data_IF_042930492059
#
_entry.id   IF_042930492059
#
_cell.length_a   1.000
_cell.length_b   1.000
_cell.length_c   1.000
_cell.angle_alpha   90.00
_cell.angle_beta   90.00
_cell.angle_gamma   90.00
#
_symmetry.space_group_name_H-M   'P 1'
#
loop_
_entity.id
_entity.type
_entity.pdbx_description
1 polymer ?
#
# COMPACT_ATOMS: atom_id res chain seq x y z
N UNK A 1 -8.77 -8.04 5.01
CA UNK A 1 -8.61 -6.81 3.56
C UNK A 1 -9.78 -7.18 2.92
N UNK A 2 -10.67 -5.75 2.74
CA UNK A 2 -11.84 -5.36 1.60
C UNK A 2 -12.10 -5.06 0.45
N UNK A 3 -10.51 -5.25 0.07
CA UNK A 3 -10.58 -5.19 -1.66
C UNK A 3 -10.39 -6.45 -1.97
N UNK A 4 -10.49 -6.95 -3.23
CA UNK A 4 -10.37 -8.28 -3.99
C UNK A 4 -9.13 -8.59 -4.40
N UNK A 5 -8.26 -7.04 -5.13
CA UNK A 5 -7.63 -6.29 -5.90
C UNK A 5 -6.77 -6.68 -4.95
N UNK A 6 -6.72 -5.83 -3.91
CA UNK A 6 -5.69 -6.07 -2.52
C UNK A 6 -5.21 -7.29 -2.49
N UNK A 7 -6.30 -8.43 -2.21
CA UNK A 7 -6.09 -9.55 -1.31
C UNK A 7 -5.13 -10.26 -2.91
N UNK A 8 -5.74 -10.31 -3.92
CA UNK A 8 -4.58 -10.50 -4.87
C UNK A 8 -3.49 -10.21 -5.36
N UNK A 9 -3.18 -8.95 -5.16
CA UNK A 9 -1.96 -8.15 -4.72
C UNK A 9 -0.87 -9.26 -3.64
N UNK A 10 -1.62 -9.34 -2.43
CA UNK A 10 -0.95 -9.81 -0.98
C UNK A 10 -0.65 -11.20 -1.96
N UNK A 11 -1.50 -11.90 -1.98
CA UNK A 11 -0.92 -13.70 -2.93
C UNK A 11 -0.11 -13.05 -3.18
N UNK A 12 0.22 -12.60 -4.45
CA UNK A 12 1.13 -12.47 -5.60
C UNK A 12 2.52 -12.02 -4.87
N UNK A 13 2.08 -11.47 -4.18
CA UNK A 13 3.11 -10.57 -3.38
C UNK A 13 4.25 -12.11 -2.59
N UNK A 14 3.55 -12.76 -2.41
CA UNK A 14 3.90 -14.14 -1.56
C UNK A 14 4.88 -15.29 -2.95
N UNK A 15 5.11 -14.46 -3.68
CA UNK A 15 5.67 -15.39 -4.95
C UNK A 15 6.98 -15.53 -4.67
N UNK A 16 7.93 -16.32 -4.76
CA UNK A 16 9.65 -16.12 -4.36
C UNK A 16 10.38 -15.22 -5.50
N UNK A 17 9.58 -13.73 -5.95
CA UNK A 17 10.47 -13.30 -7.13
C UNK A 17 11.51 -12.21 -6.35
N UNK A 18 12.53 -11.67 -6.82
CA UNK A 18 13.13 -10.71 -6.86
C UNK A 18 12.23 -9.28 -6.12
N UNK A 19 12.14 -9.15 -4.79
CA UNK A 19 11.36 -7.99 -4.17
C UNK A 19 12.40 -6.36 -4.73
N UNK A 20 11.32 -5.43 -5.53
CA UNK A 20 11.60 -4.56 -5.63
C UNK A 20 10.65 -3.48 -5.11
N UNK A 21 11.95 -2.50 -4.39
CA UNK A 21 10.93 -1.24 -4.05
C UNK A 21 10.65 -0.64 -2.05
N UNK A 22 11.98 -0.92 -1.57
CA UNK A 22 12.04 -0.43 -0.38
C UNK A 22 12.93 0.79 -0.58
N UNK A 23 12.75 1.23 -1.47
CA UNK A 23 13.37 2.60 -1.72
C UNK A 23 12.52 3.88 -1.97
N UNK A 24 11.49 3.76 -2.61
CA UNK A 24 10.40 4.75 -3.28
C UNK A 24 9.48 5.42 -2.34
N UNK A 25 9.77 5.54 -0.73
CA UNK A 25 8.76 6.00 -0.05
C UNK A 25 8.19 7.47 -0.30
N UNK A 26 8.82 8.14 -1.01
CA UNK A 26 8.95 9.79 -0.92
C UNK A 26 7.97 10.09 -2.67
N UNK A 27 8.94 9.00 -3.47
CA UNK A 27 8.07 8.60 -4.92
C UNK A 27 6.71 8.78 -4.49
N UNK A 28 6.43 7.42 -3.77
CA UNK A 28 4.68 7.08 -3.68
C UNK A 28 4.01 8.13 -3.19
N UNK A 29 4.55 8.98 -2.17
CA UNK A 29 3.69 9.80 -1.32
C UNK A 29 3.66 10.78 -2.49
N UNK A 30 4.51 11.63 -3.31
CA UNK A 30 4.65 12.13 -4.70
C UNK A 30 3.45 11.95 -5.84
N UNK A 31 3.26 10.61 -5.92
CA UNK A 31 2.63 9.99 -6.97
C UNK A 31 1.44 9.93 -6.94
N UNK A 32 1.17 10.15 -5.42
CA UNK A 32 -0.31 9.58 -4.61
C UNK A 32 -0.58 11.17 -4.75
N UNK A 33 -0.08 12.12 -4.33
CA UNK A 33 -0.62 13.96 -4.22
C UNK A 33 -0.98 14.05 -5.53
N UNK A 34 0.01 13.76 -6.80
CA UNK A 34 -0.58 13.97 -7.88
C UNK A 34 -1.71 13.14 -8.67
N UNK A 35 -1.89 11.93 -8.31
CA UNK A 35 -3.31 11.57 -8.71
C UNK A 35 -4.27 12.15 -7.77
N UNK A 36 -4.10 12.43 -6.73
CA UNK A 36 -5.14 13.15 -5.73
C UNK A 36 -5.97 14.27 -6.05
N UNK A 37 -4.94 15.14 -6.42
CA UNK A 37 -4.78 16.67 -7.13
C UNK A 37 -5.32 16.44 -8.72
N UNK A 38 -5.19 15.54 -9.68
CA UNK A 38 -5.83 15.04 -10.61
C UNK A 38 -7.10 14.68 -10.28
N UNK A 39 -7.21 14.00 -9.98
CA UNK A 39 -9.06 13.84 -9.69
C UNK A 39 -9.69 14.65 -8.61
N UNK A 40 -9.25 15.41 -7.65
CA UNK A 40 -9.86 16.83 -7.46
C UNK A 40 -10.11 17.99 -8.48
N UNK A 41 -9.39 17.84 -9.50
CA UNK A 41 -9.70 18.87 -10.76
C UNK A 41 -10.54 18.05 -11.65
N UNK A 42 -10.46 16.79 -11.83
CA UNK A 42 -10.86 16.00 -12.49
C UNK A 42 -12.92 16.27 -12.27
N UNK A 43 -13.15 15.93 -10.70
CA UNK A 43 -14.41 15.97 -10.52
C UNK A 43 -14.91 17.39 -10.18
N UNK A 44 -13.86 18.16 -10.22
CA UNK A 44 -14.71 20.35 -10.46
C UNK A 44 -14.59 20.41 -11.45
N UNK A 45 -14.01 19.97 -12.61
CA UNK A 45 -13.92 20.13 -14.41
C UNK A 45 -15.10 19.47 -14.50
N UNK A 46 -15.34 18.20 -14.22
CA UNK A 46 -16.51 17.33 -14.90
C UNK A 46 -17.49 16.56 -13.74
N UNK A 47 -18.61 16.95 -13.56
CA UNK A 47 -19.56 15.89 -13.09
C UNK A 47 -19.68 14.94 -13.57
N UNK A 48 -18.43 13.81 -13.82
CA UNK A 48 -18.64 12.53 -14.36
C UNK A 48 -18.44 11.66 -13.64
N UNK A 49 -18.64 9.96 -13.63
CA UNK A 49 -18.88 9.22 -12.62
C UNK A 49 -16.93 8.46 -12.69
N UNK A 50 -17.00 9.26 -11.68
CA UNK A 50 -15.37 8.82 -11.19
C UNK A 50 -15.01 7.04 -11.00
N UNK A 51 -16.37 6.07 -10.81
CA UNK A 51 -16.24 4.94 -10.80
C UNK A 51 -15.83 4.25 -11.83
N UNK A 52 -16.03 4.96 -13.33
CA UNK A 52 -15.99 4.38 -14.48
C UNK A 52 -15.00 4.41 -14.82
N UNK A 53 -13.93 5.06 -14.96
CA UNK A 53 -12.85 5.18 -15.12
C UNK A 53 -11.81 4.45 -14.57
N UNK A 54 -11.78 4.13 -13.29
CA UNK A 54 -11.05 3.09 -12.40
C UNK A 54 -11.03 1.57 -12.94
N UNK A 55 -12.15 1.01 -13.81
CA UNK A 55 -11.57 0.00 -14.65
C UNK A 55 -11.85 -0.90 -13.79
N UNK A 56 -12.43 -1.11 -12.30
CA UNK A 56 -12.27 -2.35 -11.58
C UNK A 56 -13.60 -2.85 -11.74
N UNK A 57 -14.59 -2.40 -12.57
CA UNK A 57 -15.29 -3.34 -12.55
C UNK A 57 -15.33 -4.00 -14.01
N UNK A 58 -14.40 -3.72 -14.93
CA UNK A 58 -14.36 -3.87 -15.86
C UNK A 58 -13.22 -5.51 -15.72
N UNK A 59 -12.46 -5.38 -14.82
CA UNK A 59 -11.90 -6.95 -14.67
C UNK A 59 -12.59 -7.33 -14.05
N UNK A 60 -14.17 -7.51 -12.88
CA UNK A 60 -14.91 -8.42 -12.75
C UNK A 60 -15.41 -9.08 -13.59
N UNK A 61 -16.17 -8.10 -14.93
CA UNK A 61 -17.08 -8.67 -15.48
C UNK A 61 -16.24 -9.21 -16.53
N UNK A 62 -15.14 -9.45 -16.90
CA UNK A 62 -14.35 -10.48 -17.87
C UNK A 62 -14.84 -10.05 -19.39
N UNK A 63 -14.84 -8.67 -19.69
CA UNK A 63 -14.89 -8.11 -20.58
C UNK A 63 -13.62 -8.46 -21.20
N UNK A 64 -13.58 -9.20 -22.53
CA UNK A 64 -12.09 -10.33 -22.74
C UNK A 64 -11.64 -9.31 -23.90
N UNK A 65 -12.60 -8.54 -24.33
CA UNK A 65 -12.36 -7.27 -25.43
C UNK A 65 -11.33 -6.20 -25.91
N UNK A 66 -11.19 -5.22 -24.44
CA UNK A 66 -11.17 -4.26 -24.21
C UNK A 66 -9.52 -4.28 -23.71
N UNK A 67 -8.55 -2.60 -24.17
CA UNK A 67 -7.54 -2.76 -24.00
C UNK A 67 -6.80 -2.59 -22.32
N UNK A 68 -7.92 -2.09 -21.70
CA UNK A 68 -8.23 -2.32 -19.76
C UNK A 68 -7.49 -3.45 -19.75
N UNK A 69 -7.60 -4.58 -20.19
CA UNK A 69 -7.80 -5.79 -19.15
C UNK A 69 -5.93 -6.15 -19.60
N UNK A 70 -5.64 -5.64 -20.36
CA UNK A 70 -4.04 -5.54 -20.88
C UNK A 70 -3.31 -5.18 -19.78
N UNK A 71 -3.68 -3.19 -19.63
CA UNK A 71 -3.12 -2.45 -18.60
C UNK A 71 -3.35 -3.32 -17.28
N UNK A 72 -4.40 -3.63 -16.76
CA UNK A 72 -4.19 -4.32 -15.65
C UNK A 72 -3.70 -5.27 -15.19
N UNK A 73 -3.64 -6.06 -16.09
CA UNK A 73 -2.64 -7.24 -16.36
C UNK A 73 -1.46 -7.46 -16.15
N UNK A 74 -0.87 -6.17 -16.81
CA UNK A 74 0.64 -5.89 -16.61
C UNK A 74 0.84 -5.38 -15.35
N UNK A 75 -0.42 -4.06 -14.13
CA UNK A 75 -0.52 -4.07 -13.13
C UNK A 75 -0.18 -4.85 -12.04
N UNK A 76 -0.95 -5.95 -12.20
CA UNK A 76 -1.14 -7.33 -11.56
C UNK A 76 0.41 -8.02 -11.77
N UNK A 77 0.49 -8.19 -12.70
CA UNK A 77 2.16 -8.91 -12.92
C UNK A 77 3.07 -7.92 -11.82
N UNK A 78 3.30 -6.86 -12.13
CA UNK A 78 4.02 -5.65 -11.52
C UNK A 78 3.95 -5.81 -9.98
N UNK A 79 2.77 -6.27 -9.48
CA UNK A 79 2.52 -6.54 -7.80
C UNK A 79 3.40 -7.82 -7.46
N UNK A 80 3.95 -8.56 -8.57
CA UNK A 80 5.21 -9.79 -8.07
C UNK A 80 6.40 -8.72 -7.60
N UNK A 81 6.52 -7.89 -7.89
CA UNK A 81 7.95 -7.04 -7.98
C UNK A 81 7.76 -5.99 -6.67
N UNK A 82 6.74 -5.06 -7.24
CA UNK A 82 6.31 -4.24 -6.11
C UNK A 82 4.87 -4.26 -4.85
N UNK A 83 5.15 -4.05 -3.61
CA UNK A 83 4.32 -4.07 -2.51
C UNK A 83 2.78 -3.39 -3.16
N UNK A 84 1.93 -3.81 -3.39
CA UNK A 84 0.49 -3.17 -3.57
C UNK A 84 0.81 -1.97 -4.69
N UNK A 85 0.93 -2.23 -6.04
CA UNK A 85 1.64 -0.92 -6.75
C UNK A 85 -0.14 -0.63 -6.76
N UNK A 86 -1.35 -1.52 -7.20
CA UNK A 86 -2.18 -0.48 -7.69
C UNK A 86 -3.13 0.26 -6.53
N UNK A 87 -2.73 -0.07 -4.90
CA UNK A 87 -3.29 0.71 -4.48
C UNK A 87 -2.05 1.85 -3.39
N UNK A 88 -0.86 1.93 -4.32
CA UNK A 88 -0.42 2.62 -3.81
C UNK A 88 0.12 3.09 -4.83
N UNK A 89 -0.33 3.74 -5.99
CA UNK A 89 -0.08 4.28 -7.20
C UNK A 89 -1.47 4.89 -8.03
N UNK A 90 -2.12 3.73 -8.26
CA UNK A 90 -3.71 4.06 -8.91
C UNK A 90 -4.49 4.76 -8.16
N UNK A 91 -4.91 3.78 -6.84
CA UNK A 91 -5.67 3.93 -5.98
C UNK A 91 -5.73 5.44 -5.39
N UNK A 92 -7.60 6.13 -5.80
CA UNK A 92 -7.99 7.12 -5.13
C UNK A 92 -8.07 6.95 -3.46
N UNK A 93 -8.38 6.21 -3.32
CA UNK A 93 -8.87 5.96 -1.82
C UNK A 93 -7.54 5.65 -0.76
N UNK A 94 -6.41 5.18 -1.87
CA UNK A 94 -5.16 5.05 -0.63
C UNK A 94 -4.01 5.73 -0.59
N UNK A 95 -4.67 7.67 -1.23
CA UNK A 95 -4.55 8.84 -0.19
C UNK A 95 -5.04 8.94 0.61
N UNK A 96 -6.72 8.75 0.45
CA UNK A 96 -7.48 9.06 2.16
C UNK A 96 -6.83 8.47 3.24
N UNK A 97 -7.03 7.19 2.68
CA UNK A 97 -6.73 5.85 3.77
C UNK A 97 -4.95 6.18 4.54
N UNK A 98 -4.56 6.64 3.56
CA UNK A 98 -2.94 6.99 4.08
C UNK A 98 -2.90 8.35 5.25
N UNK A 99 -3.75 9.37 4.88
CA UNK A 99 -3.58 10.11 5.56
C UNK A 99 -4.50 9.99 7.06
N UNK A 100 -5.72 9.52 6.69
CA UNK A 100 -6.41 9.06 7.89
C UNK A 100 -4.91 7.86 8.93
N UNK A 101 -4.75 7.33 8.11
CA UNK A 101 -3.84 6.35 9.19
C UNK A 101 -2.51 7.21 9.73
N UNK A 102 -2.40 8.19 8.88
CA UNK A 102 -0.86 9.04 9.46
C UNK A 102 -1.71 10.13 11.03
N UNK A 103 -3.45 10.02 10.88
CA UNK A 103 -3.97 10.30 12.30
C UNK A 103 -4.00 9.35 13.22
N UNK A 104 -4.12 8.21 12.82
CA UNK A 104 -4.55 7.22 12.98
C UNK A 104 -4.08 6.91 14.93
N UNK A 105 -4.61 6.78 15.82
CA UNK A 105 -4.05 6.36 17.35
C UNK A 105 -3.21 5.18 17.43
N UNK A 106 -3.84 4.39 16.80
CA UNK A 106 -3.15 2.58 16.65
C UNK A 106 -2.01 2.95 16.04
N UNK A 107 -0.83 2.68 16.32
CA UNK A 107 0.34 2.76 15.41
C UNK A 107 1.40 1.81 16.32
N UNK A 108 2.26 0.50 15.51
CA UNK A 108 3.11 -0.15 16.21
C UNK A 108 4.17 0.82 16.74
N UNK A 109 4.51 0.75 18.09
CA UNK A 109 5.46 1.26 18.79
C UNK A 109 6.91 0.23 18.76
N UNK A 110 7.84 0.90 19.50
CA UNK A 110 9.20 -0.01 19.86
C UNK A 110 8.92 0.07 21.49
N UNK A 111 9.21 -1.01 22.38
CA UNK A 111 9.21 -1.04 23.78
C UNK A 111 10.58 -1.07 23.78
N UNK A 112 10.65 -0.46 25.38
CA UNK A 112 12.14 -0.56 26.09
C UNK A 112 12.95 -2.28 25.74
N UNK A 113 12.21 -3.63 25.95
CA UNK A 113 12.90 -4.48 25.13
C UNK A 113 13.61 -4.34 23.50
N UNK A 114 13.61 -3.34 23.10
CA UNK A 114 14.12 -3.40 21.30
C UNK A 114 15.23 -3.64 21.96
N UNK A 115 15.84 -4.59 20.73
CA UNK A 115 17.65 -4.44 21.01
C UNK A 115 18.15 -3.31 19.44
N UNK A 116 17.34 -2.66 18.76
CA UNK A 116 17.57 -2.28 17.25
C UNK A 116 18.39 -2.95 16.55
N UNK A 117 17.54 -4.28 16.66
CA UNK A 117 18.87 -5.29 15.30
C UNK A 117 18.18 -4.69 13.96
N UNK A 118 17.11 -3.95 13.63
CA UNK A 118 16.27 -3.72 12.52
C UNK A 118 16.45 -4.80 11.46
N UNK A 119 16.38 -6.11 12.54
CA UNK A 119 15.10 -7.09 10.98
C UNK A 119 13.69 -6.31 10.73
N UNK A 120 13.05 -5.95 11.72
CA UNK A 120 12.05 -5.06 11.60
C UNK A 120 11.60 -4.15 10.58
N UNK A 121 12.40 -3.44 10.22
CA UNK A 121 13.12 -2.69 8.77
C UNK A 121 13.28 -3.24 7.88
N UNK A 122 13.81 -4.53 7.77
CA UNK A 122 14.46 -4.71 6.13
C UNK A 122 13.25 -5.99 6.19
N UNK A 123 12.56 -6.21 6.86
CA UNK A 123 10.97 -7.11 6.23
C UNK A 123 9.90 -6.06 5.94
N UNK A 124 9.81 -5.21 6.17
CA UNK A 124 8.88 -3.95 6.14
C UNK A 124 8.76 -3.72 4.34
N UNK A 125 7.73 -3.91 4.08
CA UNK A 125 7.83 -3.61 2.49
C UNK A 125 7.49 -2.26 2.06
N UNK A 126 7.09 -1.62 2.94
CA UNK A 126 6.60 0.09 3.06
C UNK A 126 7.54 0.85 3.36
N UNK A 127 8.81 0.63 4.04
CA UNK A 127 9.90 1.14 4.72
C UNK A 127 9.02 2.07 5.18
N UNK A 128 8.25 1.82 6.30
CA UNK A 128 7.41 2.51 7.52
C UNK A 128 7.79 2.13 8.69
N UNK A 129 8.33 0.80 9.15
CA UNK A 129 9.15 0.16 10.32
C UNK A 129 10.14 1.00 10.96
N UNK A 130 10.81 1.80 10.50
CA UNK A 130 11.75 2.85 10.65
C UNK A 130 11.43 3.62 12.41
N UNK A 131 12.62 4.08 12.85
CA UNK A 131 12.38 4.71 14.17
C UNK A 131 11.93 6.39 13.63
N UNK A 132 11.41 6.81 14.24
CA UNK A 132 10.59 7.99 13.70
C UNK A 132 10.06 8.11 12.66
N UNK A 133 8.79 7.15 12.11
CA UNK A 133 8.94 6.57 10.81
C UNK A 133 6.75 7.51 11.45
N UNK A 134 6.46 8.41 10.34
CA UNK A 134 4.75 8.27 10.45
C UNK A 134 4.09 7.29 10.39
N UNK A 135 4.53 6.44 9.76
CA UNK A 135 3.81 5.61 9.46
C UNK A 135 2.28 5.19 8.93
N UNK A 136 2.31 6.42 7.85
CA UNK A 136 1.50 6.71 6.79
C UNK A 136 1.01 5.11 6.19
N UNK A 137 1.91 5.48 5.88
CA UNK A 137 1.94 3.72 4.50
C UNK A 137 2.05 2.59 5.11
N UNK A 138 1.68 2.57 6.73
CA UNK A 138 1.74 1.46 7.33
C UNK A 138 0.38 0.34 6.81
N UNK A 139 0.11 -0.35 6.10
CA UNK A 139 -0.77 -1.42 6.09
C UNK A 139 -1.12 -2.76 7.07
N UNK A 140 -0.22 -2.64 8.24
CA UNK A 140 -0.61 -3.66 9.43
C UNK A 140 -0.65 -4.52 9.48
N UNK A 141 0.51 -4.93 7.59
CA UNK A 141 0.69 -6.46 7.42
C UNK A 141 1.00 -7.37 8.39
N UNK A 142 1.52 -7.11 9.69
CA UNK A 142 2.09 -7.79 10.89
C UNK A 142 3.62 -8.35 11.15
N UNK A 143 3.99 -8.54 9.52
CA UNK A 143 5.82 -8.81 9.34
C UNK A 143 6.98 -8.78 10.13
N UNK A 144 6.73 -7.36 11.02
CA UNK A 144 7.83 -6.57 11.59
C UNK A 144 7.45 -7.22 13.14
N UNK A 145 6.56 -8.03 13.95
CA UNK A 145 6.35 -8.03 14.50
C UNK A 145 6.55 -9.77 14.25
N UNK A 146 6.33 -10.31 13.42
CA UNK A 146 6.58 -12.04 13.19
C UNK A 146 8.08 -12.34 13.08
N UNK A 147 8.68 -11.26 12.37
CA UNK A 147 10.20 -11.68 12.04
C UNK A 147 11.38 -10.94 13.62
N UNK A 148 10.48 -10.38 14.52
CA UNK A 148 11.19 -9.98 15.88
C UNK A 148 12.06 -10.92 16.72
N UNK A 149 12.89 -10.86 16.88
CA UNK A 149 13.41 -12.27 17.82
C UNK A 149 13.39 -11.91 19.34
N UNK A 150 12.73 -10.93 19.44
CA UNK A 150 12.58 -10.33 20.92
C UNK A 150 10.95 -10.60 20.93
N UNK A 151 10.08 -11.28 21.62
CA UNK A 151 8.91 -11.22 22.44
C UNK A 151 8.32 -9.61 22.84
N UNK A 152 7.48 -9.33 22.55
CA UNK A 152 6.95 -7.85 23.67
C UNK A 152 7.86 -6.57 22.79
N UNK A 153 8.72 -6.55 21.95
CA UNK A 153 9.50 -6.03 21.84
C UNK A 153 8.92 -4.86 20.61
N UNK A 154 7.72 -5.20 19.83
CA UNK A 154 6.83 -4.76 18.94
C UNK A 154 5.46 -4.63 19.76
N UNK A 155 4.82 -3.61 19.87
CA UNK A 155 3.42 -3.42 20.39
C UNK A 155 2.54 -2.51 19.57
N UNK A 156 1.04 -2.80 19.21
CA UNK A 156 0.58 -2.01 18.88
C UNK A 156 -0.09 -1.57 19.96
N UNK A 157 0.69 0.13 19.91
CA UNK A 157 -0.19 0.72 20.88
C UNK A 157 -1.45 1.82 20.75
N UNK A 158 -2.46 2.22 21.43
CA UNK A 158 -3.37 3.49 21.05
C UNK A 158 -2.27 4.82 22.04
N UNK A 159 -1.89 5.33 20.68
CA UNK A 159 -1.40 6.46 21.41
C UNK A 159 -1.71 7.57 21.90
#
# INVERSE_FOLDING_TARGET
HICPAGTLQELLYLVPAKKAGRRWKNTTMAVRLGAFVILIAAALAFSINLLKFIGLKDFFYLAVGSASFFIFLAIVVFSVFMYRPFCRLICPFGFLLSFVAGWSLFKFRRTDLCIQCGKCEKVCPTDESKVGDRKMECYMCGRCIEVCPVEGALEYERG
#
